data_IF_038215029856
#
_entry.id   IF_038215029856
#
_cell.length_a   1.000
_cell.length_b   1.000
_cell.length_c   1.000
_cell.angle_alpha   90.00
_cell.angle_beta   90.00
_cell.angle_gamma   90.00
#
_symmetry.space_group_name_H-M   'P 1'
#
loop_
_entity.id
_entity.type
_entity.pdbx_description
1 polymer ?
#
# COMPACT_ATOMS: atom_id res chain seq x y z
N UNK A 1 6.71 15.92 31.04
CA UNK A 1 6.27 16.19 30.22
C UNK A 1 6.88 17.56 29.57
N UNK A 2 8.14 17.86 29.77
CA UNK A 2 8.74 18.31 29.14
C UNK A 2 9.72 17.77 28.37
N UNK A 3 10.45 16.71 28.87
CA UNK A 3 11.33 15.42 27.34
C UNK A 3 10.77 15.38 26.42
N UNK A 4 9.40 15.38 26.23
CA UNK A 4 8.21 15.02 24.97
C UNK A 4 8.48 16.13 23.80
N UNK A 5 8.48 17.44 24.38
CA UNK A 5 8.77 18.77 23.50
C UNK A 5 10.58 19.17 22.92
N UNK A 6 11.14 18.20 23.53
CA UNK A 6 12.75 18.13 23.00
C UNK A 6 12.91 18.71 21.62
N UNK A 7 13.64 19.40 21.44
CA UNK A 7 14.07 19.87 20.05
C UNK A 7 14.91 18.41 18.97
N UNK A 8 15.24 17.13 19.67
CA UNK A 8 15.55 15.95 19.20
C UNK A 8 13.79 15.27 19.31
N UNK A 9 12.93 14.71 19.90
CA UNK A 9 11.92 14.67 19.57
C UNK A 9 11.15 14.74 18.94
N UNK A 10 11.95 16.39 18.16
CA UNK A 10 10.70 16.99 17.10
C UNK A 10 11.44 16.36 15.83
N UNK A 11 13.02 16.32 16.00
CA UNK A 11 13.98 16.07 15.08
C UNK A 11 13.42 14.21 14.71
N UNK A 12 13.08 13.60 15.32
CA UNK A 12 13.03 12.45 15.22
C UNK A 12 11.83 12.21 14.34
N UNK A 13 10.38 12.74 15.28
CA UNK A 13 9.19 13.27 14.52
C UNK A 13 8.98 13.15 13.02
N UNK A 14 10.11 14.32 12.48
CA UNK A 14 10.14 15.10 11.31
C UNK A 14 11.04 13.71 10.19
N UNK A 15 12.05 13.17 10.54
CA UNK A 15 12.23 12.42 9.95
C UNK A 15 12.20 11.11 9.55
N UNK A 16 10.97 10.85 10.88
CA UNK A 16 9.91 9.43 10.73
C UNK A 16 9.28 9.49 9.75
N UNK A 17 8.47 10.49 9.62
CA UNK A 17 7.23 11.23 9.24
C UNK A 17 7.87 11.27 7.46
N UNK A 18 8.82 11.68 6.83
CA UNK A 18 9.51 11.39 5.59
C UNK A 18 9.99 10.15 5.25
N UNK A 19 10.41 9.60 6.10
CA UNK A 19 10.81 8.02 5.37
C UNK A 19 9.52 7.23 5.53
N UNK A 20 8.38 7.46 6.02
CA UNK A 20 7.01 6.73 5.95
C UNK A 20 5.93 7.44 4.47
N UNK A 21 6.23 8.29 4.34
CA UNK A 21 5.40 9.36 3.77
C UNK A 21 6.07 8.90 2.03
N UNK A 22 7.73 8.57 2.25
CA UNK A 22 8.15 8.16 0.71
C UNK A 22 7.48 6.96 0.30
N UNK A 23 7.10 5.41 0.79
CA UNK A 23 6.41 4.88 -0.23
C UNK A 23 4.62 5.38 -0.42
N UNK A 24 4.36 5.94 0.80
CA UNK A 24 2.90 6.54 0.56
C UNK A 24 2.51 7.76 -0.52
N UNK A 25 3.48 7.98 -1.07
CA UNK A 25 3.89 8.77 -2.30
C UNK A 25 3.76 8.43 -3.48
N UNK A 26 4.56 7.10 -3.51
CA UNK A 26 3.83 5.97 -4.47
C UNK A 26 2.60 5.07 -4.55
N UNK A 27 2.70 5.00 -3.72
CA UNK A 27 1.05 4.45 -3.62
C UNK A 27 -0.43 5.53 -3.91
N UNK A 28 -0.21 7.19 -3.45
CA UNK A 28 -1.02 7.63 -4.02
C UNK A 28 -1.33 8.53 -5.50
N UNK A 29 0.16 8.08 -6.01
CA UNK A 29 0.32 8.18 -7.22
C UNK A 29 -0.22 7.18 -8.03
N UNK A 30 -0.10 5.52 -7.52
CA UNK A 30 -1.25 4.93 -8.46
C UNK A 30 -2.64 4.84 -7.94
N UNK A 31 -3.00 5.43 -6.82
CA UNK A 31 -4.24 5.45 -6.83
C UNK A 31 -4.50 7.10 -7.52
N UNK A 32 -4.13 7.84 -8.04
CA UNK A 32 -4.17 9.30 -8.79
C UNK A 32 -4.86 8.70 -10.06
N UNK A 33 -3.59 7.60 -11.05
CA UNK A 33 -3.71 7.04 -12.08
C UNK A 33 -5.51 6.07 -11.74
N UNK A 34 -5.48 5.40 -11.02
CA UNK A 34 -7.13 4.61 -11.07
C UNK A 34 -8.25 6.46 -10.72
N UNK A 35 -7.89 6.93 -10.18
CA UNK A 35 -8.87 7.97 -10.04
C UNK A 35 -9.25 8.16 -11.75
N UNK A 36 -8.01 8.59 -12.47
CA UNK A 36 -8.22 9.17 -13.86
C UNK A 36 -8.77 8.39 -14.82
N UNK A 37 -9.05 6.59 -14.36
CA UNK A 37 -9.82 6.17 -15.15
C UNK A 37 -11.21 5.97 -14.58
N UNK A 38 -11.89 6.50 -13.69
CA UNK A 38 -13.11 6.83 -13.07
C UNK A 38 -13.36 5.65 -12.03
N UNK A 39 -12.14 5.27 -11.45
CA UNK A 39 -12.22 4.24 -10.40
C UNK A 39 -11.31 4.54 -9.27
N UNK A 40 -12.22 5.15 -8.12
CA UNK A 40 -11.55 5.72 -6.86
C UNK A 40 -11.03 4.29 -6.19
N UNK A 41 -9.31 4.54 -5.87
CA UNK A 41 -8.85 3.25 -5.26
C UNK A 41 -9.22 3.04 -3.74
N UNK A 42 -9.79 3.09 -3.25
CA UNK A 42 -9.74 3.03 -1.45
C UNK A 42 -9.29 1.90 -1.39
N UNK A 43 -8.70 0.98 -1.71
CA UNK A 43 -7.76 -0.54 -1.38
C UNK A 43 -6.65 -0.75 -1.20
N UNK A 44 -6.20 1.04 -1.35
CA UNK A 44 -4.78 0.82 -1.30
C UNK A 44 -3.32 0.25 0.21
N UNK A 45 -4.40 0.51 0.86
CA UNK A 45 -3.53 0.18 2.19
C UNK A 45 -3.33 -1.41 2.21
N UNK A 46 -4.16 -1.88 1.95
CA UNK A 46 -4.95 -3.46 1.61
C UNK A 46 -3.86 -4.28 0.59
N UNK A 47 -3.61 -3.25 -0.53
CA UNK A 47 -3.02 -3.67 -1.74
C UNK A 47 -1.47 -3.42 -1.44
N UNK A 48 -0.82 -2.44 -0.63
CA UNK A 48 0.74 -2.54 0.41
C UNK A 48 0.61 -3.74 1.54
N UNK A 49 -0.01 -3.88 1.66
CA UNK A 49 0.21 -5.00 2.81
C UNK A 49 0.27 -6.33 1.93
N UNK A 50 -0.37 -6.58 0.89
CA UNK A 50 0.20 -7.68 0.58
C UNK A 50 0.88 -7.91 0.22
N UNK A 51 1.05 -6.70 -0.82
CA UNK A 51 2.65 -6.60 -1.64
C UNK A 51 3.58 -6.41 -0.39
N UNK A 52 3.55 -5.92 0.57
CA UNK A 52 4.82 -6.39 1.59
C UNK A 52 4.94 -7.41 1.93
N UNK A 53 3.66 -8.14 2.44
CA UNK A 53 3.54 -10.01 3.14
C UNK A 53 4.53 -10.38 1.87
N UNK A 54 3.99 -10.75 1.03
CA UNK A 54 4.07 -11.21 -0.32
C UNK A 54 5.67 -11.32 -0.25
N UNK A 55 6.42 -10.03 -0.58
CA UNK A 55 8.24 -9.80 -0.54
C UNK A 55 9.12 -10.02 0.40
N UNK A 56 8.01 -10.34 1.99
CA UNK A 56 8.99 -10.60 3.49
C UNK A 56 9.00 -11.87 3.10
N UNK A 57 7.69 -12.94 2.74
CA UNK A 57 7.80 -14.11 2.89
C UNK A 57 8.83 -14.63 1.29
N UNK A 58 8.84 -14.13 0.52
CA UNK A 58 9.40 -14.54 -0.81
C UNK A 58 11.18 -14.81 -0.32
N UNK A 59 11.05 -13.01 0.21
CA UNK A 59 12.51 -12.68 0.64
C UNK A 59 13.46 -14.20 1.45
N UNK A 60 12.45 -14.20 2.68
CA UNK A 60 12.67 -14.83 3.57
C UNK A 60 13.05 -16.65 2.69
N UNK A 61 12.17 -17.15 2.26
CA UNK A 61 12.48 -17.99 1.44
C UNK A 61 13.60 -18.53 0.81
N UNK A 62 13.36 -17.61 -0.12
CA UNK A 62 14.50 -17.50 -1.37
C UNK A 62 15.72 -16.60 -0.99
N UNK A 63 16.42 -16.48 0.27
CA UNK A 63 16.71 -15.86 0.63
C UNK A 63 17.52 -14.61 -0.60
N UNK A 64 16.92 -14.19 -1.33
CA UNK A 64 16.73 -13.28 -2.43
C UNK A 64 16.04 -12.09 -2.42
N UNK A 65 16.36 -10.65 -2.18
CA UNK A 65 15.35 -9.71 -2.12
C UNK A 65 14.94 -9.33 -3.44
N UNK A 66 15.48 -9.61 -5.05
CA UNK A 66 15.29 -9.11 -6.03
C UNK A 66 13.89 -10.02 -6.34
N UNK A 67 14.09 -11.18 -6.20
CA UNK A 67 12.06 -12.33 -5.99
C UNK A 67 11.38 -11.89 -5.17
N UNK A 68 11.98 -11.44 -3.88
CA UNK A 68 10.52 -10.94 -3.23
C UNK A 68 10.30 -9.45 -3.57
N UNK A 69 10.81 -8.74 -4.58
CA UNK A 69 10.42 -7.32 -5.30
C UNK A 69 9.73 -7.78 -6.04
N UNK A 70 10.16 -8.48 -7.27
CA UNK A 70 8.98 -9.12 -8.31
C UNK A 70 7.64 -9.78 -7.97
N UNK A 71 7.87 -10.55 -6.36
CA UNK A 71 6.80 -11.24 -6.65
C UNK A 71 5.65 -10.39 -5.79
N UNK A 72 5.99 -9.59 -4.43
CA UNK A 72 5.59 -8.11 -4.05
C UNK A 72 4.64 -7.35 -5.82
N UNK A 73 4.99 -7.03 -6.33
CA UNK A 73 4.75 -6.39 -7.70
C UNK A 73 3.48 -7.15 -8.22
N UNK A 74 3.72 -8.28 -8.50
CA UNK A 74 2.66 -9.30 -8.70
C UNK A 74 1.65 -9.67 -7.90
N UNK A 75 1.85 -9.44 -6.68
CA UNK A 75 0.62 -10.12 -6.00
C UNK A 75 -0.57 -8.30 -5.73
N UNK A 76 0.42 -7.31 -5.43
CA UNK A 76 -0.63 -6.11 -5.53
C UNK A 76 -0.86 -6.00 -6.84
N UNK A 77 -0.28 -6.30 -7.85
CA UNK A 77 -1.25 -6.16 -9.19
C UNK A 77 -2.43 -7.32 -9.40
N UNK A 78 -2.01 -8.77 -8.60
CA UNK A 78 -3.55 -9.46 -8.94
C UNK A 78 -4.25 -9.23 -8.07
N UNK A 79 -4.06 -8.24 -6.47
CA UNK A 79 -5.35 -7.82 -5.81
C UNK A 79 -6.12 -6.59 -6.25
N UNK A 80 -5.17 -5.60 -6.78
CA UNK A 80 -5.85 -4.33 -7.92
C UNK A 80 -6.92 -4.63 -9.12
N UNK A 81 -6.55 -6.14 -9.58
CA UNK A 81 -7.48 -6.73 -10.56
C UNK A 81 -8.33 -7.80 -10.08
N UNK A 82 -8.40 -8.40 -8.63
CA UNK A 82 -9.62 -8.65 -8.59
C UNK A 82 -10.56 -7.17 -7.78
N UNK A 83 -9.70 -6.15 -6.99
CA UNK A 83 -10.80 -5.04 -7.14
C UNK A 83 -11.23 -4.60 -8.22
N UNK A 84 -10.72 -4.57 -9.65
CA UNK A 84 -11.36 -3.86 -10.35
C UNK A 84 -12.38 -4.93 -11.07
N UNK A 85 -12.21 -5.85 -11.13
CA UNK A 85 -13.35 -7.06 -11.57
C UNK A 85 -14.55 -6.67 -10.56
N UNK A 86 -14.08 -6.57 -9.27
CA UNK A 86 -15.45 -6.66 -8.36
C UNK A 86 -16.21 -5.15 -8.60
N UNK A 87 -14.88 -3.81 -8.76
CA UNK A 87 -16.09 -2.98 -9.06
C UNK A 87 -16.49 -2.50 -10.75
N UNK A 88 -15.75 -2.97 -11.25
CA UNK A 88 -16.35 -2.93 -13.09
C UNK A 88 -17.58 -3.52 -13.03
N UNK A 89 -16.64 -4.97 -13.36
CA UNK A 89 -17.64 -6.07 -14.27
C UNK A 89 -18.96 -6.39 -12.75
N UNK A 90 -18.94 -6.27 -11.67
CA UNK A 90 -19.87 -6.80 -11.02
C UNK A 90 -20.69 -5.04 -10.33
N UNK A 91 -20.47 -4.31 -10.66
CA UNK A 91 -20.42 -2.64 -10.58
C UNK A 91 -20.77 -2.36 -8.97
N UNK A 92 -20.29 -2.78 -7.94
CA UNK A 92 -19.84 -2.71 -6.74
C UNK A 92 -19.55 -1.54 -6.41
N UNK A 93 -20.22 -1.21 -5.23
CA UNK A 93 -19.24 -0.33 -4.60
C UNK A 93 -18.16 -0.10 -4.10
N UNK A 94 -17.06 1.19 -4.65
CA UNK A 94 -16.18 1.25 -4.43
C UNK A 94 -15.29 1.00 -3.11
N UNK A 95 -16.19 2.21 -2.25
CA UNK A 95 -15.76 2.27 -0.74
C UNK A 95 -16.22 0.72 0.33
N UNK A 96 -16.93 0.07 -0.05
CA UNK A 96 -17.28 -1.04 0.35
C UNK A 96 -15.98 -2.18 0.38
N UNK A 97 -16.23 -2.34 -1.37
CA UNK A 97 -15.35 -3.23 -1.94
C UNK A 97 -13.86 -2.75 -1.55
N UNK A 98 -13.60 -1.59 -1.43
CA UNK A 98 -12.32 -1.19 -0.66
C UNK A 98 -11.60 -1.50 0.84
N UNK A 99 -13.26 -1.03 1.51
CA UNK A 99 -12.58 -1.05 2.63
C UNK A 99 -12.19 -2.77 3.01
N UNK A 100 -12.67 -3.70 2.15
CA UNK A 100 -12.85 -5.35 2.71
C UNK A 100 -11.32 -5.62 2.61
N UNK A 101 -10.87 -5.06 1.45
CA UNK A 101 -9.41 -5.46 0.90
C UNK A 101 -8.39 -5.05 2.08
N UNK A 102 -8.32 -3.84 2.53
CA UNK A 102 -7.87 -2.79 4.22
C UNK A 102 -7.64 -3.47 5.23
N UNK A 103 -8.77 -3.98 5.18
CA UNK A 103 -8.89 -5.27 6.50
C UNK A 103 -7.96 -6.28 6.93
N UNK A 104 -7.04 -6.32 5.87
CA UNK A 104 -6.02 -7.60 5.90
C UNK A 104 -4.87 -7.57 6.55
#
# INVERSE_FOLDING_TARGET
>A
MDEFFTITTFGILLFSALRLATPMIFAALGGMFSERSGVINIALEGLMLAGAFTAAVVTYETSNPYYGFLCGIVSGGLIALIFAIVVIEFEADQVVAGFGINIL
#
